data_IF_691808540318
#
_entry.id   IF_691808540318
#
_cell.length_a   1.000
_cell.length_b   1.000
_cell.length_c   1.000
_cell.angle_alpha   90.00
_cell.angle_beta   90.00
_cell.angle_gamma   90.00
#
_symmetry.space_group_name_H-M   'P 1'
#
loop_
_entity.id
_entity.type
_entity.pdbx_description
1 polymer ?
#
# COMPACT_ATOMS: atom_id res chain seq x y z
N UNK A 1 53.31 0.17 -72.21
CA UNK A 1 53.53 -0.66 -71.03
C UNK A 1 54.24 0.14 -70.07
N UNK A 2 53.28 1.05 -69.22
CA UNK A 2 53.97 1.94 -67.92
C UNK A 2 54.82 1.09 -67.21
N UNK A 3 55.98 1.18 -66.96
CA UNK A 3 56.76 0.49 -66.14
C UNK A 3 56.39 1.25 -64.64
N UNK A 4 55.65 -0.23 -63.60
CA UNK A 4 55.36 0.14 -62.24
C UNK A 4 56.88 0.18 -61.50
N UNK A 5 57.45 1.34 -61.69
CA UNK A 5 58.85 1.50 -60.55
C UNK A 5 58.25 1.10 -59.09
N UNK A 6 58.47 -0.14 -58.33
CA UNK A 6 58.78 -0.26 -57.04
C UNK A 6 59.67 0.57 -56.58
N UNK A 7 58.81 1.62 -55.64
CA UNK A 7 59.50 2.66 -54.96
C UNK A 7 60.04 1.54 -53.64
N UNK A 8 61.09 1.34 -53.47
CA UNK A 8 61.49 0.23 -52.48
C UNK A 8 61.55 1.17 -51.02
N UNK A 9 60.81 0.50 -49.97
CA UNK A 9 60.61 0.85 -48.60
C UNK A 9 62.05 0.88 -47.89
N UNK A 10 62.31 1.76 -47.43
CA UNK A 10 63.06 2.28 -46.45
C UNK A 10 62.85 1.82 -44.83
N UNK A 11 63.43 0.47 -44.51
CA UNK A 11 62.85 -0.34 -43.42
C UNK A 11 62.67 0.75 -41.99
N UNK A 12 62.09 0.22 -41.43
CA UNK A 12 61.63 0.85 -40.05
C UNK A 12 63.08 1.11 -39.17
N UNK A 13 63.13 1.80 -38.34
CA UNK A 13 63.88 1.63 -37.68
C UNK A 13 63.41 0.67 -35.70
N UNK A 14 64.35 0.00 -35.08
CA UNK A 14 63.42 -0.48 -34.16
C UNK A 14 63.39 0.07 -33.36
N UNK A 15 63.61 1.78 -33.42
CA UNK A 15 63.10 2.80 -31.99
C UNK A 15 62.13 2.85 -32.33
N UNK A 16 61.50 3.44 -33.88
CA UNK A 16 60.38 3.68 -34.37
C UNK A 16 59.31 3.05 -34.09
N UNK A 17 59.63 1.43 -34.38
CA UNK A 17 58.69 0.16 -34.21
C UNK A 17 58.53 0.00 -32.55
N UNK A 18 59.12 0.42 -31.53
CA UNK A 18 59.26 0.43 -30.12
C UNK A 18 58.40 2.10 -29.64
N UNK A 19 58.20 3.04 -30.25
CA UNK A 19 57.61 4.03 -30.49
C UNK A 19 56.33 4.18 -30.83
N UNK A 20 55.75 3.74 -32.07
CA UNK A 20 54.69 2.95 -32.45
C UNK A 20 53.80 1.76 -31.27
N UNK A 21 54.24 0.91 -31.19
CA UNK A 21 54.10 -0.11 -30.09
C UNK A 21 53.78 0.63 -28.37
N UNK A 22 54.75 1.43 -28.48
CA UNK A 22 54.46 2.55 -26.90
C UNK A 22 53.16 3.55 -27.32
N UNK A 23 53.26 4.08 -27.89
CA UNK A 23 51.75 4.92 -28.71
C UNK A 23 50.31 4.07 -28.86
N UNK A 24 50.18 2.86 -29.34
CA UNK A 24 49.35 1.89 -29.52
C UNK A 24 49.07 1.66 -28.61
N UNK A 25 49.40 1.25 -27.60
CA UNK A 25 49.36 0.49 -26.18
C UNK A 25 48.74 1.60 -25.32
N UNK A 26 48.74 2.74 -25.36
CA UNK A 26 48.46 3.71 -24.44
C UNK A 26 46.99 4.37 -24.76
N UNK A 27 46.88 4.45 -26.34
CA UNK A 27 45.59 4.48 -27.02
C UNK A 27 44.61 3.59 -26.69
N UNK A 28 44.99 2.20 -26.85
CA UNK A 28 44.38 0.95 -26.53
C UNK A 28 43.74 1.20 -24.93
N UNK A 29 44.27 1.46 -24.23
CA UNK A 29 44.24 1.84 -22.28
C UNK A 29 43.17 2.65 -22.20
N UNK A 30 43.55 3.70 -22.93
CA UNK A 30 42.75 4.75 -23.45
C UNK A 30 41.00 4.41 -24.11
N UNK A 31 40.99 3.46 -24.67
CA UNK A 31 39.75 3.14 -25.57
C UNK A 31 38.89 1.78 -24.43
N UNK A 32 39.90 1.41 -23.94
CA UNK A 32 39.02 0.14 -22.92
C UNK A 32 38.75 0.94 -21.92
N UNK A 33 39.33 2.54 -21.24
CA UNK A 33 38.51 2.77 -19.95
C UNK A 33 37.42 3.41 -20.29
N UNK A 34 37.49 4.54 -21.44
CA UNK A 34 36.27 4.83 -22.11
C UNK A 34 34.98 3.52 -22.41
N UNK A 35 35.46 2.93 -23.24
CA UNK A 35 34.17 1.74 -23.35
C UNK A 35 33.78 1.02 -21.74
N UNK A 36 34.58 1.24 -20.88
CA UNK A 36 34.11 0.39 -19.13
C UNK A 36 33.26 1.57 -18.43
N UNK A 37 33.61 3.06 -19.11
CA UNK A 37 32.57 3.80 -17.96
C UNK A 37 31.45 3.80 -18.69
N UNK A 38 31.26 4.07 -20.04
CA UNK A 38 30.22 3.72 -20.73
C UNK A 38 29.64 2.76 -20.33
N UNK A 39 29.75 1.09 -20.77
CA UNK A 39 29.21 0.05 -20.12
C UNK A 39 28.59 0.21 -18.73
N UNK A 40 29.48 0.64 -17.71
CA UNK A 40 29.10 1.30 -16.22
C UNK A 40 27.90 1.83 -16.25
N UNK A 41 27.82 2.88 -17.04
CA UNK A 41 27.02 4.02 -17.47
C UNK A 41 25.71 3.80 -17.63
N UNK A 42 25.32 2.54 -18.58
CA UNK A 42 24.39 1.90 -19.22
C UNK A 42 23.40 1.03 -18.48
N UNK A 43 24.63 0.25 -17.51
CA UNK A 43 24.08 -0.65 -16.08
C UNK A 43 23.33 0.03 -15.12
N UNK A 44 23.71 1.17 -15.22
CA UNK A 44 23.04 2.18 -14.03
C UNK A 44 22.19 2.86 -14.70
N UNK A 45 21.80 3.27 -15.46
CA UNK A 45 20.53 3.38 -16.73
C UNK A 45 19.47 2.53 -16.72
N UNK A 46 20.28 1.30 -16.92
CA UNK A 46 19.27 0.32 -17.43
C UNK A 46 18.55 -0.14 -15.31
N UNK A 47 19.43 -0.71 -14.91
CA UNK A 47 19.44 -0.52 -13.43
C UNK A 47 18.09 0.81 -12.67
N UNK A 48 18.41 1.52 -13.07
CA UNK A 48 17.53 2.90 -12.78
C UNK A 48 16.27 2.77 -13.34
N UNK A 49 16.37 2.54 -14.54
CA UNK A 49 14.59 2.59 -15.09
C UNK A 49 14.42 1.28 -14.70
N UNK A 50 14.62 0.09 -14.17
CA UNK A 50 13.74 -1.77 -13.94
C UNK A 50 13.67 -0.90 -12.03
N UNK A 51 13.92 0.40 -11.70
CA UNK A 51 13.89 0.41 -10.41
C UNK A 51 12.59 1.57 -10.65
N UNK A 52 12.44 2.58 -11.24
CA UNK A 52 11.58 3.10 -11.49
C UNK A 52 10.09 2.18 -11.77
N UNK A 53 10.58 1.60 -12.60
CA UNK A 53 9.35 1.19 -13.27
C UNK A 53 8.18 -0.36 -12.04
N UNK A 54 9.52 -1.12 -11.57
CA UNK A 54 9.16 -1.93 -10.08
C UNK A 54 8.49 -1.28 -9.35
N UNK A 55 9.12 0.21 -8.68
CA UNK A 55 8.53 1.24 -8.00
C UNK A 55 7.07 1.91 -8.28
N UNK A 56 6.77 1.87 -9.38
CA UNK A 56 5.42 2.27 -10.12
C UNK A 56 4.31 0.90 -10.29
N UNK A 57 4.91 -0.11 -10.09
CA UNK A 57 3.64 -1.34 -10.11
C UNK A 57 3.45 -1.82 -8.78
N UNK A 58 4.48 -1.40 -8.14
CA UNK A 58 4.36 -1.68 -6.23
C UNK A 58 3.34 -0.71 -5.70
N UNK A 59 3.26 0.57 -5.89
CA UNK A 59 2.46 1.47 -5.47
C UNK A 59 0.91 1.21 -6.53
N UNK A 60 1.02 0.69 -7.41
CA UNK A 60 -0.19 0.23 -8.04
C UNK A 60 -0.81 -0.79 -7.48
N UNK A 61 -0.36 -1.74 -7.29
CA UNK A 61 -0.72 -2.59 -6.43
C UNK A 61 -1.15 -2.63 -5.01
N UNK A 62 -0.35 -1.77 -4.25
CA UNK A 62 -1.06 -1.73 -2.99
C UNK A 62 -1.86 -0.62 -2.86
N UNK A 63 -2.16 1.03 -4.15
CA UNK A 63 -2.82 1.63 -3.94
C UNK A 63 -4.26 1.25 -4.27
N UNK A 64 -4.72 0.03 -5.56
CA UNK A 64 -5.70 -0.85 -5.96
C UNK A 64 -6.42 -1.57 -4.56
N UNK A 65 -5.97 -2.17 -3.90
CA UNK A 65 -5.94 -2.73 -2.68
C UNK A 65 -6.52 -2.29 -1.52
N UNK A 66 -5.61 -1.27 -1.01
CA UNK A 66 -5.54 -0.21 -0.09
C UNK A 66 -7.15 0.68 -0.49
N UNK A 67 -7.49 0.95 -1.90
CA UNK A 67 -8.53 1.70 -1.66
C UNK A 67 -10.16 0.75 -2.05
N UNK A 68 -10.01 -0.40 -1.62
CA UNK A 68 -10.68 -1.65 -1.40
C UNK A 68 -11.05 -1.97 0.19
N UNK A 69 -10.44 -1.52 1.07
CA UNK A 69 -10.07 -1.88 2.46
C UNK A 69 -11.38 -1.15 2.96
N UNK A 70 -12.16 -2.26 3.90
CA UNK A 70 -13.77 -1.41 4.38
C UNK A 70 -14.88 -1.66 2.92
N UNK A 71 -14.44 -1.95 1.97
CA UNK A 71 -15.76 -1.96 1.12
C UNK A 71 -16.07 -3.25 1.41
N UNK A 72 -17.76 -3.02 1.88
CA UNK A 72 -19.10 -4.36 2.54
C UNK A 72 -19.90 -4.12 1.69
N UNK A 73 -20.04 -4.00 0.13
CA UNK A 73 -21.01 -3.62 -0.68
C UNK A 73 -21.63 -2.37 -0.81
N UNK A 74 -23.04 -2.06 -0.56
CA UNK A 74 -23.60 -0.70 -0.87
C UNK A 74 -22.66 0.70 -0.19
N UNK A 75 -21.94 0.07 0.75
CA UNK A 75 -21.40 1.11 1.94
C UNK A 75 -19.83 0.87 2.46
N UNK A 76 -19.26 1.35 2.98
CA UNK A 76 -18.18 1.22 3.29
C UNK A 76 -18.14 0.93 5.10
N UNK A 77 -17.16 0.41 5.53
CA UNK A 77 -16.78 -0.04 6.83
C UNK A 77 -17.56 1.27 7.92
N UNK A 78 -17.04 2.30 7.99
CA UNK A 78 -17.12 3.14 8.30
C UNK A 78 -18.38 3.80 8.90
N UNK A 79 -19.51 3.28 7.61
CA UNK A 79 -21.14 4.19 7.64
C UNK A 79 -21.77 2.65 8.37
N UNK A 80 -21.22 1.30 8.51
CA UNK A 80 -21.73 -0.03 8.88
C UNK A 80 -21.94 0.29 10.53
N UNK A 81 -20.67 0.89 10.79
CA UNK A 81 -19.83 0.59 12.41
C UNK A 81 -20.62 1.53 13.00
N UNK A 82 -21.59 2.40 12.80
CA UNK A 82 -22.32 3.62 13.08
C UNK A 82 -23.39 3.00 14.02
N UNK A 83 -23.78 2.04 13.53
CA UNK A 83 -25.03 0.96 13.70
C UNK A 83 -24.57 0.04 13.84
N UNK A 84 -24.71 -0.74 15.46
CA UNK A 84 -24.21 -1.99 15.85
C UNK A 84 -25.21 -2.54 15.50
N UNK A 85 -24.87 -4.03 14.63
CA UNK A 85 -25.29 -5.24 13.85
C UNK A 85 -25.23 -4.84 12.19
N UNK A 86 -25.22 -3.47 11.80
CA UNK A 86 -25.22 -3.57 10.31
C UNK A 86 -23.96 -4.04 9.47
N UNK A 87 -22.37 -4.25 10.60
CA UNK A 87 -21.88 -5.43 9.77
C UNK A 87 -21.28 -6.26 10.85
N UNK A 88 -21.64 -7.65 10.65
CA UNK A 88 -21.60 -8.57 11.37
C UNK A 88 -20.45 -9.82 11.09
N UNK A 89 -19.31 -9.58 11.60
CA UNK A 89 -18.26 -10.93 11.30
C UNK A 89 -18.54 -12.48 12.26
N UNK A 90 -19.16 -13.45 11.32
CA UNK A 90 -18.91 -14.68 12.24
C UNK A 90 -17.69 -15.56 12.15
N UNK A 91 -17.02 -14.88 12.01
CA UNK A 91 -15.36 -15.39 11.62
C UNK A 91 -14.72 -15.46 13.24
N UNK A 92 -14.11 -16.48 13.99
CA UNK A 92 -13.46 -16.37 15.06
C UNK A 92 -12.18 -15.29 15.23
N UNK A 93 -12.40 -14.14 16.33
CA UNK A 93 -11.16 -13.63 16.30
C UNK A 93 -10.22 -13.58 16.88
N UNK A 94 -9.53 -15.01 17.00
CA UNK A 94 -8.49 -15.89 17.80
C UNK A 94 -7.84 -15.74 15.98
N UNK A 95 -8.27 -15.83 15.20
CA UNK A 95 -7.45 -15.70 14.22
C UNK A 95 -7.73 -13.91 13.83
N UNK A 96 -6.33 -13.32 14.10
CA UNK A 96 -6.94 -11.63 13.95
C UNK A 96 -6.85 -11.31 12.97
N UNK A 97 -6.19 -12.14 11.37
CA UNK A 97 -6.16 -11.70 10.13
C UNK A 97 -8.05 -11.70 9.67
N UNK A 98 -8.73 -12.65 10.36
CA UNK A 98 -10.21 -12.30 9.94
C UNK A 98 -10.80 -12.05 10.72
N UNK A 99 -10.36 -10.60 11.57
CA UNK A 99 -11.06 -9.46 11.92
C UNK A 99 -11.74 -8.42 11.01
N UNK A 100 -12.74 -8.30 10.31
CA UNK A 100 -13.51 -7.70 9.45
C UNK A 100 -13.93 -6.66 9.99
N UNK A 101 -13.39 -6.49 11.11
CA UNK A 101 -14.54 -5.03 12.44
C UNK A 101 -13.17 -4.42 12.34
N UNK A 102 -12.07 -4.39 11.72
CA UNK A 102 -11.42 -3.64 11.10
C UNK A 102 -10.82 -3.91 9.69
N UNK A 103 -10.57 -3.33 9.09
CA UNK A 103 -10.67 -3.29 7.73
C UNK A 103 -9.28 -2.55 7.21
N UNK A 104 -8.42 -1.87 8.03
CA UNK A 104 -7.15 -1.93 7.53
C UNK A 104 -5.96 -1.92 9.22
N UNK A 105 -4.96 -2.33 8.94
CA UNK A 105 -4.14 -2.60 10.10
C UNK A 105 -2.99 -2.57 10.11
N UNK A 106 -1.77 -2.06 10.58
CA UNK A 106 -0.85 -2.01 10.13
C UNK A 106 0.29 -2.49 11.15
N UNK A 107 1.52 -2.69 11.05
CA UNK A 107 2.69 -2.87 11.69
C UNK A 107 3.70 -1.96 11.55
N UNK A 108 4.29 -1.21 12.32
CA UNK A 108 5.25 -0.15 12.03
C UNK A 108 6.45 -1.16 12.26
N UNK A 109 7.73 -1.10 11.43
CA UNK A 109 9.30 -1.77 11.70
C UNK A 109 9.53 -0.52 12.48
N UNK A 110 10.29 -1.20 13.45
CA UNK A 110 10.85 -0.81 15.02
C UNK A 110 11.91 0.47 14.07
N UNK A 111 11.53 1.83 14.70
CA UNK A 111 13.20 2.85 14.29
C UNK A 111 12.62 2.87 13.25
N UNK A 112 11.95 2.98 12.13
CA UNK A 112 11.01 3.64 11.00
C UNK A 112 10.60 4.56 10.96
N UNK A 113 9.74 5.44 12.08
CA UNK A 113 9.13 6.17 11.93
C UNK A 113 9.52 8.16 11.34
N UNK A 114 8.77 9.03 11.19
CA UNK A 114 8.87 10.19 10.21
C UNK A 114 9.67 10.82 11.00
N UNK A 115 11.41 11.29 10.40
CA UNK A 115 12.46 12.03 11.01
C UNK A 115 13.69 10.55 11.33
N UNK A 116 13.59 9.64 11.25
CA UNK A 116 14.34 8.41 11.34
C UNK A 116 15.27 8.25 10.42
N UNK A 117 16.43 7.57 10.71
CA UNK A 117 17.30 7.00 9.37
C UNK A 117 17.38 5.83 9.35
N UNK A 118 17.33 5.30 8.22
CA UNK A 118 17.18 3.73 8.42
C UNK A 118 18.31 3.17 7.82
N UNK A 119 19.43 2.28 8.21
CA UNK A 119 20.32 1.72 7.71
C UNK A 119 19.54 0.37 6.76
N UNK A 120 19.16 0.46 5.51
CA UNK A 120 18.78 -0.58 4.97
C UNK A 120 19.64 -2.16 4.60
N UNK A 121 20.93 -2.14 5.09
CA UNK A 121 21.97 -3.42 5.22
C UNK A 121 21.82 -4.16 6.61
N UNK A 122 21.89 -3.02 7.65
CA UNK A 122 21.40 -4.24 8.94
C UNK A 122 20.12 -2.99 10.16
N UNK A 123 18.38 -3.42 9.54
CA UNK A 123 17.76 -2.35 10.26
C UNK A 123 17.11 -3.44 11.23
N UNK A 124 17.22 -2.28 12.25
CA UNK A 124 16.76 -2.57 13.45
C UNK A 124 15.65 -3.83 12.89
N UNK A 125 15.27 -4.94 13.97
CA UNK A 125 14.09 -6.01 14.30
C UNK A 125 13.01 -5.59 15.00
N UNK A 126 11.87 -6.61 14.74
CA UNK A 126 11.13 -6.42 15.29
C UNK A 126 9.80 -4.88 14.98
N UNK A 127 8.76 -5.41 15.00
CA UNK A 127 7.31 -4.09 15.00
C UNK A 127 6.91 -3.74 16.22
N UNK A 128 6.46 -2.82 16.42
CA UNK A 128 4.87 -2.47 16.89
C UNK A 128 3.46 -1.73 16.50
N UNK A 129 2.60 -2.50 16.86
CA UNK A 129 2.32 -3.60 17.08
C UNK A 129 3.35 -4.70 17.12
N UNK A 130 3.29 -5.97 17.71
CA UNK A 130 4.07 -7.01 17.64
C UNK A 130 3.43 -8.01 16.69
N UNK A 131 4.30 -8.47 16.03
CA UNK A 131 3.44 -9.38 14.66
C UNK A 131 2.76 -10.45 15.36
N UNK A 132 1.30 -10.92 14.08
CA UNK A 132 0.76 -12.38 15.10
C UNK A 132 1.50 -13.33 14.70
N UNK A 133 1.15 -14.51 14.79
CA UNK A 133 1.92 -15.91 14.43
C UNK A 133 1.79 -15.97 13.12
N UNK A 134 1.02 -15.73 12.60
CA UNK A 134 0.39 -15.65 11.16
C UNK A 134 1.54 -14.97 10.15
N UNK A 135 1.68 -13.76 10.95
CA UNK A 135 2.75 -13.09 9.60
C UNK A 135 4.12 -13.62 10.28
N UNK A 136 4.56 -13.46 11.56
CA UNK A 136 5.85 -13.80 12.08
C UNK A 136 6.47 -15.24 11.31
N UNK A 137 5.42 -16.07 10.59
CA UNK A 137 6.02 -17.56 10.57
C UNK A 137 5.84 -17.66 8.33
N UNK A 138 5.14 -16.35 8.56
CA UNK A 138 5.26 -16.07 6.52
C UNK A 138 6.58 -16.60 6.33
N UNK A 139 6.48 -17.30 4.99
CA UNK A 139 7.88 -17.99 4.47
C UNK A 139 7.97 -17.45 2.57
N UNK A 140 8.56 -16.51 2.40
CA UNK A 140 9.72 -15.37 2.90
C UNK A 140 9.15 -14.52 4.23
N UNK A 141 10.42 -14.60 5.53
CA UNK A 141 9.97 -14.09 6.40
C UNK A 141 9.74 -12.92 6.00
N UNK A 142 9.15 -11.61 6.81
CA UNK A 142 9.48 -10.05 6.46
C UNK A 142 10.27 -9.88 6.49
N UNK A 143 10.83 -8.44 5.81
CA UNK A 143 12.50 -8.16 6.24
C UNK A 143 11.92 -7.13 6.79
N UNK A 144 12.88 -6.97 8.11
CA UNK A 144 13.12 -5.66 9.33
C UNK A 144 13.25 -4.32 8.19
N UNK A 145 13.00 -3.98 9.17
CA UNK A 145 13.08 -2.29 8.67
C UNK A 145 11.74 -1.68 7.56
N UNK A 146 11.10 -2.41 7.43
CA UNK A 146 10.00 -2.30 6.57
C UNK A 146 8.35 -2.51 7.17
N UNK A 147 7.36 -1.86 6.67
CA UNK A 147 6.31 -1.92 7.58
C UNK A 147 5.73 -3.56 6.63
N UNK A 148 4.70 -3.97 7.25
CA UNK A 148 3.56 -4.47 7.41
C UNK A 148 1.82 -3.69 7.02
N UNK A 149 1.48 -4.48 6.20
CA UNK A 149 0.18 -3.81 6.28
C UNK A 149 -1.38 -5.07 5.88
N UNK A 150 -2.12 -5.33 6.62
CA UNK A 150 -3.63 -5.87 6.24
C UNK A 150 -4.84 -5.49 6.11
N UNK A 151 -5.23 -5.87 5.13
CA UNK A 151 -6.31 -5.52 4.03
C UNK A 151 -7.49 -6.59 4.53
N UNK A 152 -9.07 -5.80 4.41
CA UNK A 152 -9.93 -6.73 4.58
C UNK A 152 -11.54 -5.77 3.89
N UNK A 153 -11.85 -6.76 3.26
CA UNK A 153 -13.05 -6.57 2.42
C UNK A 153 -13.17 -7.37 1.50
N UNK A 154 -14.41 -6.77 1.10
CA UNK A 154 -15.33 -8.19 -0.04
C UNK A 154 -15.03 -7.36 -1.14
N UNK A 155 -14.87 -8.03 -2.09
CA UNK A 155 -13.94 -8.21 -3.71
C UNK A 155 -14.73 -7.00 -4.22
N UNK A 156 -14.36 -6.46 -5.40
CA UNK A 156 -15.52 -5.15 -6.38
C UNK A 156 -16.35 -5.57 -6.63
N UNK A 157 -16.46 -6.96 -7.21
CA UNK A 157 -17.55 -7.64 -8.00
C UNK A 157 -18.07 -9.11 -7.30
N UNK A 158 -19.49 -8.98 -7.28
CA UNK A 158 -20.18 -9.98 -6.54
C UNK A 158 -21.57 -10.71 -7.25
N UNK A 159 -22.07 -11.19 -6.81
CA UNK A 159 -22.97 -11.85 -7.56
C UNK A 159 -24.37 -11.90 -6.94
N UNK A 160 -25.39 -11.00 -7.64
CA UNK A 160 -26.42 -11.08 -6.80
C UNK A 160 -27.46 -12.62 -6.10
N UNK A 161 -27.99 -12.71 -5.40
CA UNK A 161 -28.16 -13.43 -4.61
C UNK A 161 -29.76 -13.70 -5.44
N UNK A 162 -30.19 -15.32 -5.64
CA UNK A 162 -31.18 -15.12 -6.13
C UNK A 162 -32.45 -16.47 -4.93
N UNK A 163 -31.55 -16.95 -4.01
CA UNK A 163 -32.72 -17.18 -3.03
C UNK A 163 -31.78 -17.45 -1.47
N UNK A 164 -32.82 -17.84 -0.69
CA UNK A 164 -31.90 -17.61 0.59
C UNK A 164 -32.80 -18.63 1.24
N UNK A 165 -32.30 -19.62 1.91
CA UNK A 165 -33.10 -20.93 2.72
C UNK A 165 -32.15 -20.84 4.19
N UNK A 166 -32.57 -20.44 5.36
CA UNK A 166 -32.39 -20.03 6.40
C UNK A 166 -30.46 -19.65 6.68
N UNK A 167 -29.74 -20.34 6.26
CA UNK A 167 -27.65 -20.19 6.38
C UNK A 167 -27.07 -20.76 4.98
N UNK A 168 -28.53 -21.07 4.03
CA UNK A 168 -27.93 -21.26 2.53
C UNK A 168 -28.22 -20.00 1.81
N UNK A 169 -27.59 -19.66 0.82
CA UNK A 169 -27.65 -18.29 -0.33
C UNK A 169 -27.47 -18.97 -1.77
N UNK A 170 -28.25 -19.00 -2.45
CA UNK A 170 -28.36 -19.33 -4.20
C UNK A 170 -28.20 -18.28 -4.70
N UNK A 171 -27.06 -18.60 -5.83
CA UNK A 171 -27.11 -17.38 -7.26
C UNK A 171 -26.73 -18.43 -8.31
N UNK A 172 -26.76 -17.29 -9.40
CA UNK A 172 -26.95 -17.54 -10.56
C UNK A 172 -25.78 -18.51 -10.76
N UNK A 173 -25.63 -19.77 -11.17
CA UNK A 173 -24.44 -20.66 -11.40
C UNK A 173 -23.63 -20.32 -12.57
N UNK A 174 -24.03 -19.62 -13.63
CA UNK A 174 -23.55 -19.17 -14.67
C UNK A 174 -22.85 -17.66 -14.67
N UNK A 175 -23.24 -17.11 -12.89
CA UNK A 175 -21.93 -16.18 -12.93
C UNK A 175 -21.14 -16.50 -12.08
N UNK A 176 -21.27 -18.03 -11.69
CA UNK A 176 -20.13 -18.23 -10.22
C UNK A 176 -18.37 -17.95 -11.06
N UNK A 177 -18.39 -17.78 -11.98
CA UNK A 177 -16.86 -17.20 -12.17
C UNK A 177 -16.52 -16.02 -11.80
N UNK A 178 -17.12 -14.83 -11.23
CA UNK A 178 -17.06 -13.74 -10.62
C UNK A 178 -16.57 -13.81 -9.13
N UNK A 179 -16.91 -14.74 -8.85
CA UNK A 179 -16.23 -15.19 -7.32
C UNK A 179 -15.45 -16.15 -7.58
N UNK A 180 -14.67 -16.83 -8.27
CA UNK A 180 -13.40 -17.80 -8.35
C UNK A 180 -12.51 -16.91 -9.11
N UNK A 181 -12.84 -15.52 -9.87
CA UNK A 181 -11.48 -14.27 -9.85
C UNK A 181 -10.10 -14.47 -9.33
N UNK A 182 -9.50 -13.81 -10.03
CA UNK A 182 -7.82 -12.87 -8.91
C UNK A 182 -7.48 -14.15 -8.50
N UNK A 183 -7.49 -15.55 -9.09
CA UNK A 183 -6.19 -16.64 -8.89
C UNK A 183 -6.81 -17.49 -8.06
N UNK A 184 -8.10 -17.00 -6.68
CA UNK A 184 -8.63 -17.82 -6.01
C UNK A 184 -9.90 -18.67 -6.46
N UNK A 185 -9.64 -20.37 -7.28
CA UNK A 185 -10.06 -21.37 -7.96
C UNK A 185 -11.17 -21.72 -7.26
N UNK A 186 -11.73 -21.83 -5.91
CA UNK A 186 -12.17 -22.33 -4.51
C UNK A 186 -12.25 -21.33 -3.71
N UNK A 187 -13.35 -20.52 -3.99
CA UNK A 187 -13.15 -19.58 -2.50
C UNK A 187 -14.04 -20.32 -1.02
N UNK A 188 -13.72 -20.18 -0.28
CA UNK A 188 -14.26 -20.50 0.97
C UNK A 188 -14.83 -19.16 2.32
N UNK A 189 -14.40 -17.61 1.86
CA UNK A 189 -14.62 -16.94 2.48
C UNK A 189 -15.71 -16.10 1.45
N UNK A 190 -16.52 -15.73 2.50
CA UNK A 190 -17.58 -15.10 1.63
C UNK A 190 -18.35 -13.89 2.11
N UNK A 191 -18.67 -12.87 1.95
CA UNK A 191 -19.81 -11.88 2.70
C UNK A 191 -20.95 -11.70 1.43
N UNK A 192 -21.97 -11.77 2.63
CA UNK A 192 -23.63 -11.48 1.77
C UNK A 192 -23.32 -9.79 2.41
N UNK A 193 -24.42 -9.47 1.47
CA UNK A 193 -24.58 -7.74 1.86
C UNK A 193 -25.50 -7.08 1.27
N UNK A 194 -26.24 -6.08 1.56
CA UNK A 194 -26.98 -5.23 0.85
C UNK A 194 -26.67 -4.02 1.36
N UNK A 195 -27.43 -2.81 1.15
CA UNK A 195 -27.30 -1.53 1.71
C UNK A 195 -27.52 -1.04 2.70
N UNK A 196 -27.87 -1.82 3.90
CA UNK A 196 -27.84 -1.89 5.28
C UNK A 196 -27.16 -2.94 6.18
N UNK A 197 -27.34 -4.08 5.96
CA UNK A 197 -26.33 -4.90 6.38
C UNK A 197 -25.17 -5.54 5.76
N UNK A 198 -24.55 -6.22 6.53
CA UNK A 198 -23.38 -7.12 5.62
C UNK A 198 -22.47 -7.92 6.90
N UNK A 199 -22.70 -9.39 6.15
CA UNK A 199 -22.15 -10.57 7.16
C UNK A 199 -21.10 -11.12 6.12
N UNK A 200 -19.96 -11.16 6.90
CA UNK A 200 -19.06 -11.83 6.67
C UNK A 200 -18.77 -13.48 7.20
N UNK A 201 -18.55 -14.51 6.81
CA UNK A 201 -18.53 -16.39 7.12
C UNK A 201 -17.71 -16.92 6.21
N UNK A 202 -17.57 -17.57 6.64
CA UNK A 202 -16.81 -19.20 5.85
C UNK A 202 -17.93 -19.92 5.64
N UNK A 203 -17.81 -20.26 4.21
CA UNK A 203 -18.64 -21.65 3.63
C UNK A 203 -18.52 -22.77 4.64
N UNK A 204 -19.30 -23.77 4.76
CA UNK A 204 -19.60 -25.15 5.10
C UNK A 204 -19.08 -25.79 4.08
N UNK A 205 -20.08 -25.50 2.95
CA UNK A 205 -20.53 -26.01 1.46
C UNK A 205 -20.17 -25.38 0.78
N UNK A 206 -19.41 -25.43 -0.69
CA UNK A 206 -19.51 -24.75 -1.55
C UNK A 206 -19.75 -25.23 -3.21
N UNK A 207 -20.83 -25.07 -3.53
CA UNK A 207 -21.50 -25.63 -4.44
C UNK A 207 -21.55 -24.99 -6.04
N UNK A 208 -20.22 -24.58 -6.63
CA UNK A 208 -20.54 -24.20 -7.70
C UNK A 208 -21.55 -24.55 -8.68
N UNK A 209 -21.38 -25.57 -8.86
CA UNK A 209 -22.63 -26.22 -10.04
C UNK A 209 -23.87 -26.24 -10.13
N UNK A 210 -23.84 -25.32 -8.46
CA UNK A 210 -25.44 -25.51 -8.10
C UNK A 210 -25.65 -24.05 -7.67
N UNK A 211 -24.39 -23.30 -7.64
CA UNK A 211 -24.65 -21.59 -7.31
C UNK A 211 -25.34 -21.49 -5.54
N UNK A 212 -24.50 -22.11 -5.08
CA UNK A 212 -24.95 -22.58 -3.45
C UNK A 212 -23.83 -22.52 -2.99
N UNK A 213 -23.99 -21.70 -1.50
CA UNK A 213 -23.31 -21.54 -0.80
C UNK A 213 -23.63 -21.44 0.60
N UNK A 214 -23.25 -23.15 1.29
CA UNK A 214 -23.85 -22.78 2.93
C UNK A 214 -22.99 -22.29 4.18
N UNK A 215 -23.22 -21.88 4.73
CA UNK A 215 -22.65 -22.08 6.49
C UNK A 215 -23.04 -21.98 7.57
N UNK A 216 -22.36 -22.96 8.38
CA UNK A 216 -23.19 -23.37 9.61
C UNK A 216 -22.23 -22.54 10.90
N UNK A 217 -22.98 -22.22 11.86
CA UNK A 217 -22.93 -21.71 13.55
C UNK A 217 -21.93 -22.73 13.64
N UNK A 218 -21.62 -23.41 13.78
CA UNK A 218 -20.59 -24.90 14.07
C UNK A 218 -19.26 -25.23 13.60
N UNK A 219 -18.83 -24.31 12.30
CA UNK A 219 -18.03 -25.31 11.38
C UNK A 219 -16.61 -23.90 11.05
N UNK A 220 -15.66 -25.00 11.29
CA UNK A 220 -14.23 -23.72 10.69
C UNK A 220 -14.43 -22.71 11.55
N UNK A 221 -13.80 -21.70 11.18
CA UNK A 221 -14.05 -20.39 11.55
C UNK A 221 -15.05 -19.76 12.02
N UNK A 222 -16.07 -20.28 11.40
CA UNK A 222 -17.37 -19.78 12.07
C UNK A 222 -17.20 -19.73 13.52
N UNK A 223 -17.64 -18.77 14.13
CA UNK A 223 -17.89 -18.19 15.93
C UNK A 223 -18.77 -18.98 16.56
N UNK A 224 -19.50 -19.76 16.18
CA UNK A 224 -20.75 -20.29 17.35
C UNK A 224 -22.05 -19.46 17.42
N UNK A 225 -21.38 -18.33 16.55
CA UNK A 225 -22.54 -17.10 16.34
C UNK A 225 -23.67 -17.94 15.18
N UNK A 226 -25.27 -17.67 15.67
CA UNK A 226 -26.41 -18.43 14.76
C UNK A 226 -26.01 -17.39 13.52
N UNK A 227 -26.06 -18.03 12.46
CA UNK A 227 -25.54 -17.95 11.10
C UNK A 227 -27.77 -18.25 10.80
N UNK A 228 -28.03 -16.84 10.54
CA UNK A 228 -29.09 -17.17 9.60
C UNK A 228 -29.95 -15.69 8.28
N UNK A 229 -29.84 -16.19 7.48
CA UNK A 229 -29.40 -15.33 6.61
C UNK A 229 -30.92 -14.64 5.78
N UNK A 230 -31.86 -15.85 5.79
CA UNK A 230 -32.98 -15.21 5.86
C UNK A 230 -34.17 -14.20 6.86
N UNK A 231 -33.96 -13.89 7.96
CA UNK A 231 -34.03 -12.88 8.99
C UNK A 231 -33.64 -11.34 8.50
N UNK A 232 -32.34 -11.38 7.83
CA UNK A 232 -31.81 -9.82 7.29
C UNK A 232 -31.81 -9.54 6.16
N UNK A 233 -32.00 -10.94 4.84
CA UNK A 233 -31.39 -10.22 3.58
C UNK A 233 -32.94 -10.93 2.81
N UNK A 234 -33.04 -10.17 1.74
CA UNK A 234 -33.85 -10.20 0.83
C UNK A 234 -33.54 -10.74 -0.88
N UNK A 235 -33.79 -11.67 -1.00
CA UNK A 235 -33.26 -12.17 -2.26
C UNK A 235 -33.78 -11.28 -3.20
N UNK A 236 -33.09 -11.32 -4.88
CA UNK A 236 -33.77 -10.93 -6.02
C UNK A 236 -34.83 -11.48 -6.63
N UNK A 237 -35.77 -10.85 -6.96
CA UNK A 237 -35.22 -9.37 -7.95
C UNK A 237 -36.03 -8.78 -6.14
N UNK A 238 -36.95 -9.05 -5.39
CA UNK A 238 -37.23 -8.23 -4.30
C UNK A 238 -36.56 -7.42 -3.48
N UNK A 239 -35.48 -8.10 -3.43
CA UNK A 239 -34.20 -7.06 -2.76
C UNK A 239 -32.53 -7.10 -3.43
N UNK A 240 -31.85 -6.31 -3.05
CA UNK A 240 -30.24 -6.28 -3.80
C UNK A 240 -29.20 -6.42 -2.91
N UNK A 241 -29.59 -7.87 -2.48
CA UNK A 241 -28.70 -8.65 -1.83
C UNK A 241 -27.60 -8.69 -2.77
N UNK A 242 -26.31 -8.77 -2.48
CA UNK A 242 -25.37 -9.59 -3.06
C UNK A 242 -24.36 -10.57 -2.78
N UNK A 243 -23.84 -11.79 -3.04
CA UNK A 243 -23.16 -12.24 -2.66
C UNK A 243 -21.43 -12.07 -3.25
N UNK A 244 -20.25 -11.76 -2.12
CA UNK A 244 -19.17 -11.18 -3.00
C UNK A 244 -18.28 -12.44 -1.94
N UNK A 245 -17.08 -12.56 -2.13
CA UNK A 245 -15.53 -12.91 -1.67
C UNK A 245 -15.29 -12.20 -0.76
N UNK A 246 -15.05 -12.55 0.56
CA UNK A 246 -14.31 -11.99 1.12
C UNK A 246 -12.79 -12.29 1.24
N UNK A 247 -11.59 -11.06 1.22
CA UNK A 247 -10.62 -10.83 1.30
C UNK A 247 -10.17 -10.26 2.11
N UNK A 248 -8.44 -11.39 2.87
CA UNK A 248 -8.10 -10.70 3.78
C UNK A 248 -6.70 -10.92 3.23
N UNK A 249 -6.06 -9.87 2.76
CA UNK A 249 -4.76 -9.55 2.51
C UNK A 249 -3.29 -8.94 3.41
N UNK A 250 -2.25 -9.15 3.40
CA UNK A 250 -0.90 -8.81 3.80
C UNK A 250 -0.07 -8.61 2.77
N UNK A 251 0.20 -7.62 2.99
CA UNK A 251 1.14 -7.13 2.02
C UNK A 251 2.14 -6.43 3.03
N UNK A 252 3.47 -7.29 2.39
CA UNK A 252 4.92 -6.83 3.25
C UNK A 252 6.23 -7.29 2.38
N UNK A 253 7.40 -7.07 2.81
CA UNK A 253 8.65 -7.22 1.86
C UNK A 253 9.62 -8.07 2.33
N UNK A 254 9.55 -8.96 1.53
CA UNK A 254 10.32 -10.36 1.59
C UNK A 254 11.75 -10.39 1.00
N UNK A 255 12.77 -11.43 1.52
CA UNK A 255 13.56 -11.47 0.93
C UNK A 255 13.77 -13.10 0.02
N UNK A 256 13.78 -13.09 -1.16
CA UNK A 256 13.51 -14.26 -2.28
C UNK A 256 14.43 -15.72 -1.47
N UNK A 257 13.79 -16.75 -1.17
CA UNK A 257 14.39 -17.79 -0.89
C UNK A 257 15.62 -18.24 -2.67
N UNK A 258 17.12 -17.92 -1.93
CA UNK A 258 18.15 -18.69 -3.35
C UNK A 258 18.60 -17.44 -3.57
N UNK A 259 18.36 -16.12 -4.12
CA UNK A 259 18.66 -14.97 -4.55
C UNK A 259 18.74 -13.50 -3.35
N UNK A 260 19.71 -12.94 -3.75
CA UNK A 260 20.24 -11.65 -3.39
C UNK A 260 19.33 -10.64 -3.60
N UNK A 261 18.03 -10.39 -3.20
CA UNK A 261 17.15 -9.69 -3.35
C UNK A 261 15.85 -9.27 -2.48
N UNK A 262 14.91 -8.23 -2.40
CA UNK A 262 13.68 -7.91 -1.25
C UNK A 262 12.86 -7.77 -2.83
N UNK A 263 11.36 -8.23 -2.37
CA UNK A 263 10.40 -8.08 -3.05
C UNK A 263 9.22 -7.95 -2.64
N UNK A 264 7.88 -7.11 -3.32
CA UNK A 264 6.54 -6.99 -2.71
C UNK A 264 6.56 -8.02 -2.57
N UNK A 265 6.03 -9.01 -1.56
CA UNK A 265 4.81 -9.37 -1.31
C UNK A 265 3.40 -10.15 -1.16
N UNK A 266 2.89 -10.46 -1.74
CA UNK A 266 1.57 -10.30 -1.37
C UNK A 266 0.90 -11.46 -0.56
N UNK A 267 0.47 -11.81 0.46
CA UNK A 267 -0.33 -12.98 1.04
C UNK A 267 -2.01 -12.72 1.58
N UNK A 268 -2.32 -13.94 0.90
CA UNK A 268 -3.86 -14.36 1.50
C UNK A 268 -4.53 -14.86 1.43
N UNK A 269 -5.94 -14.88 2.31
CA UNK A 269 -6.07 -15.76 3.56
C UNK A 269 -6.48 -16.89 2.87
N UNK A 270 -6.42 -18.10 2.98
CA UNK A 270 -7.69 -19.09 2.18
C UNK A 270 -7.83 -19.97 3.29
N UNK A 271 -9.24 -19.98 3.57
CA UNK A 271 -9.85 -21.20 4.15
C UNK A 271 -10.26 -22.23 3.47
N UNK A 272 -10.07 -23.41 3.16
CA UNK A 272 -10.76 -24.53 2.50
C UNK A 272 -12.33 -24.59 3.08
N UNK A 273 -13.15 -25.12 3.03
CA UNK A 273 -14.76 -25.16 3.31
C UNK A 273 -14.66 -26.10 4.35
N UNK A 274 -15.42 -25.93 5.83
CA UNK A 274 -15.19 -26.12 6.86
C UNK A 274 -13.91 -26.05 7.44
N UNK A 275 -13.02 -25.58 6.83
CA UNK A 275 -11.35 -25.99 7.36
C UNK A 275 -11.31 -24.79 8.31
N UNK A 276 -9.92 -24.85 9.22
CA UNK A 276 -9.33 -23.94 9.91
C UNK A 276 -8.81 -23.09 9.14
N UNK A 277 -8.92 -21.41 9.02
CA UNK A 277 -8.68 -20.82 8.50
C UNK A 277 -6.92 -20.86 8.35
N UNK A 278 -6.44 -20.81 6.95
CA UNK A 278 -5.28 -21.06 6.70
C UNK A 278 -4.11 -20.14 6.25
N UNK A 279 -3.31 -19.99 6.10
CA UNK A 279 -2.54 -18.67 5.07
C UNK A 279 -2.65 -19.48 3.60
N UNK A 280 -2.81 -18.94 2.46
CA UNK A 280 -2.39 -18.91 0.72
C UNK A 280 -1.44 -19.48 0.80
N UNK A 281 -0.33 -20.76 1.07
CA UNK A 281 1.29 -20.44 0.41
C UNK A 281 1.29 -21.37 -0.96
N UNK A 282 2.04 -20.84 -1.26
CA UNK A 282 3.20 -19.87 -0.76
C UNK A 282 2.29 -18.61 -1.15
N UNK A 283 3.30 -17.74 -0.40
CA UNK A 283 3.07 -16.20 -0.78
C UNK A 283 3.35 -15.83 -2.15
N UNK A 284 2.73 -14.91 -2.84
CA UNK A 284 2.75 -14.30 -4.02
C UNK A 284 3.63 -12.93 -4.16
N UNK A 285 4.84 -13.64 -5.36
CA UNK A 285 5.71 -12.65 -5.48
C UNK A 285 5.46 -11.21 -6.14
N UNK A 286 4.88 -10.11 -6.22
CA UNK A 286 4.17 -9.18 -7.14
C UNK A 286 5.18 -8.48 -7.45
N UNK A 287 6.22 -7.78 -6.53
CA UNK A 287 7.41 -6.90 -7.80
C UNK A 287 8.78 -7.14 -6.93
N UNK A 288 9.62 -7.36 -7.82
CA UNK A 288 11.05 -7.80 -7.61
C UNK A 288 11.55 -5.97 -7.13
N UNK A 289 12.90 -6.25 -6.67
CA UNK A 289 13.44 -5.39 -5.63
C UNK A 289 13.30 -4.09 -4.97
N UNK A 290 12.13 -4.42 -4.75
CA UNK A 290 11.28 -3.46 -3.58
C UNK A 290 11.90 -3.74 -2.32
N UNK A 291 13.10 -2.90 -1.56
CA UNK A 291 13.70 -2.83 -0.85
C UNK A 291 13.12 -2.81 0.40
N UNK A 292 12.39 -1.93 0.37
CA UNK A 292 11.72 -0.93 1.75
C UNK A 292 10.19 -0.06 1.79
N UNK A 293 9.25 -0.38 2.52
CA UNK A 293 7.97 -0.04 2.46
C UNK A 293 7.86 0.54 3.57
N UNK A 294 7.56 2.19 4.02
CA UNK A 294 7.16 2.76 4.83
C UNK A 294 5.53 3.26 5.02
N UNK A 295 5.00 2.58 5.67
CA UNK A 295 3.36 3.63 5.65
C UNK A 295 2.45 4.39 6.80
N UNK A 296 1.99 5.27 6.50
CA UNK A 296 1.60 6.37 7.42
C UNK A 296 -0.11 6.62 7.36
N UNK A 297 -1.23 6.66 8.31
CA UNK A 297 -1.84 5.95 8.42
C UNK A 297 -3.13 7.81 8.48
N UNK A 298 -3.77 7.67 7.68
CA UNK A 298 -4.85 8.99 8.17
C UNK A 298 -5.84 9.13 9.08
N UNK A 299 -6.24 9.33 10.02
CA UNK A 299 -7.32 9.14 11.30
C UNK A 299 -8.14 9.92 11.25
N UNK A 300 -9.30 9.64 11.41
CA UNK A 300 -11.00 10.92 11.58
C UNK A 300 -10.39 11.63 12.74
N UNK A 301 -10.98 12.72 13.01
CA UNK A 301 -11.25 13.84 14.29
C UNK A 301 -12.33 13.14 14.80
N UNK A 302 -13.29 12.04 14.40
CA UNK A 302 -14.37 11.72 15.44
C UNK A 302 -14.05 10.80 16.32
N UNK A 303 -15.28 10.20 16.99
CA UNK A 303 -14.70 8.81 17.95
C UNK A 303 -15.15 7.93 16.88
N UNK A 304 -15.07 6.52 17.37
CA UNK A 304 -15.56 5.40 16.92
C UNK A 304 -17.11 5.45 16.52
N UNK A 305 -17.42 6.19 16.99
CA UNK A 305 -18.91 6.08 17.21
C UNK A 305 -19.52 7.09 16.58
N UNK A 306 -18.86 7.95 16.37
CA UNK A 306 -19.36 9.69 15.56
C UNK A 306 -18.01 9.89 14.84
N UNK A 307 -18.04 9.14 13.85
CA UNK A 307 -17.02 9.63 12.28
C UNK A 307 -17.53 10.66 11.67
N UNK A 308 -16.35 12.22 11.99
CA UNK A 308 -16.46 13.18 11.03
C UNK A 308 -16.22 12.83 9.77
N UNK A 309 -15.53 12.12 8.87
CA UNK A 309 -15.34 12.40 7.87
C UNK A 309 -14.09 13.23 7.36
N UNK A 310 -13.52 13.62 8.72
CA UNK A 310 -12.66 14.39 8.45
C UNK A 310 -10.93 13.98 9.01
N UNK A 311 -10.33 13.47 8.14
CA UNK A 311 -9.17 13.27 8.42
C UNK A 311 -7.80 13.93 8.35
N UNK A 312 -7.54 14.68 9.76
CA UNK A 312 -6.73 15.75 10.01
C UNK A 312 -5.38 14.63 10.93
N UNK A 313 -4.76 13.89 11.00
CA UNK A 313 -4.46 13.65 11.92
C UNK A 313 -3.78 12.03 11.14
N UNK A 314 -2.23 12.15 10.28
CA UNK A 314 -1.17 11.19 10.07
C UNK A 314 -0.40 10.89 10.85
N UNK A 315 -0.71 9.13 11.36
CA UNK A 315 0.16 8.78 12.61
C UNK A 315 0.80 7.59 11.75
N UNK A 316 1.92 6.78 12.27
CA UNK A 316 2.77 5.79 11.93
C UNK A 316 1.49 4.57 13.00
N UNK A 317 1.99 2.97 12.42
CA UNK A 317 1.11 1.95 13.13
C UNK A 317 0.91 1.97 14.60
N UNK A 318 2.30 2.03 15.23
CA UNK A 318 2.91 1.86 16.78
C UNK A 318 2.37 3.31 17.48
N UNK A 319 1.95 4.32 17.07
CA UNK A 319 0.94 5.19 17.84
C UNK A 319 -0.22 4.62 17.75
N UNK A 320 -1.09 4.28 16.81
CA UNK A 320 -2.62 3.41 16.35
C UNK A 320 -2.02 2.37 17.46
N UNK A 321 -1.47 1.87 17.49
CA UNK A 321 -1.09 0.95 18.71
C UNK A 321 -2.46 -0.47 18.17
N UNK A 322 -2.14 -2.07 19.29
CA UNK A 322 -3.14 -2.79 19.27
C UNK A 322 -5.04 -2.27 19.17
N UNK A 323 -4.91 -1.05 19.62
CA UNK A 323 -6.64 -1.14 19.49
C UNK A 323 -7.55 -0.51 18.63
N UNK A 324 -8.22 -1.62 18.23
CA UNK A 324 -9.44 -1.83 17.54
C UNK A 324 -10.11 -0.85 17.31
N UNK A 325 -10.45 0.22 18.20
CA UNK A 325 -11.47 1.31 18.46
C UNK A 325 -10.31 2.48 17.21
N UNK A 326 -9.45 2.39 17.28
CA UNK A 326 -8.09 3.43 16.91
C UNK A 326 -7.79 2.96 15.22
N UNK A 327 -7.42 1.62 14.95
CA UNK A 327 -8.01 1.05 13.22
C UNK A 327 -9.46 1.62 12.65
N UNK A 328 -10.30 1.49 13.26
CA UNK A 328 -11.63 1.59 12.97
C UNK A 328 -12.20 3.08 12.71
N UNK A 329 -10.97 4.00 12.77
CA UNK A 329 -10.96 5.17 12.88
C UNK A 329 -10.10 5.69 11.49
N UNK A 330 -9.06 5.22 10.65
CA UNK A 330 -8.63 4.82 9.78
C UNK A 330 -9.57 5.08 8.72
N UNK A 331 -9.41 6.40 7.85
CA UNK A 331 -10.17 7.04 6.91
C UNK A 331 -10.41 6.51 5.52
N UNK A 332 -11.48 6.12 5.29
CA UNK A 332 -11.99 5.56 3.76
C UNK A 332 -12.65 6.52 3.10
N UNK A 333 -12.16 7.95 2.98
CA UNK A 333 -13.33 8.82 2.26
C UNK A 333 -12.36 8.82 1.26
N UNK A 334 -13.51 8.53 0.32
CA UNK A 334 -13.23 8.75 -1.69
C UNK A 334 -11.74 9.45 -1.74
N UNK A 335 -10.86 9.13 -1.79
CA UNK A 335 -9.93 9.59 -2.26
C UNK A 335 -8.48 10.05 -1.31
N UNK A 336 -8.70 9.92 -0.52
CA UNK A 336 -7.41 9.74 1.05
C UNK A 336 -7.24 9.20 1.69
N UNK A 337 -6.91 7.81 1.67
CA UNK A 337 -7.22 6.82 2.73
C UNK A 337 -5.48 6.19 3.26
N UNK A 338 -4.56 6.90 2.48
CA UNK A 338 -3.08 7.01 2.89
C UNK A 338 -2.75 7.73 1.92
N UNK A 339 -2.08 8.72 2.74
CA UNK A 339 -1.15 9.58 2.27
C UNK A 339 0.43 9.01 2.53
N UNK A 340 0.69 7.77 1.30
CA UNK A 340 1.79 7.15 1.41
C UNK A 340 2.91 7.75 0.71
N UNK A 341 3.83 8.43 1.61
CA UNK A 341 4.80 8.34 0.77
C UNK A 341 5.80 7.33 0.85
N UNK A 342 5.60 6.91 -0.03
CA UNK A 342 6.64 5.35 -0.68
C UNK A 342 7.76 6.07 -1.23
N UNK A 343 8.96 5.42 0.51
CA UNK A 343 10.29 6.01 0.00
C UNK A 343 10.58 4.74 -0.18
N UNK A 344 11.16 4.58 -1.58
CA UNK A 344 12.00 2.86 -1.90
C UNK A 344 13.05 3.38 -2.15
N UNK A 345 14.29 3.07 -1.08
CA UNK A 345 15.74 3.49 -1.27
C UNK A 345 16.40 2.32 -2.05
N UNK A 346 17.00 2.95 -2.66
CA UNK A 346 18.29 2.15 -3.20
C UNK A 346 18.11 0.63 -4.11
N UNK A 347 18.89 0.63 -5.30
CA UNK A 347 19.00 -0.80 -5.69
C UNK A 347 20.28 -1.15 -5.85
N UNK A 348 20.60 -1.75 -5.05
CA UNK A 348 22.14 -2.32 -4.75
C UNK A 348 22.70 -2.84 -5.89
N UNK A 349 23.50 -2.08 -7.04
CA UNK A 349 24.25 -2.04 -8.29
C UNK A 349 25.65 -2.85 -7.39
N UNK A 350 25.72 -4.02 -7.73
CA UNK A 350 27.04 -4.89 -7.49
C UNK A 350 27.98 -4.31 -7.86
N UNK A 351 29.09 -3.72 -6.81
CA UNK A 351 29.94 -3.33 -6.93
C UNK A 351 31.15 -4.48 -6.16
N UNK A 352 31.71 -5.40 -6.90
CA UNK A 352 32.56 -6.26 -6.05
C UNK A 352 33.62 -5.19 -6.33
N UNK A 353 34.56 -4.98 -4.77
CA UNK A 353 35.47 -3.80 -4.37
C UNK A 353 36.44 -4.84 -4.99
N UNK A 354 37.42 -4.44 -5.92
CA UNK A 354 38.77 -4.74 -6.13
C UNK A 354 39.75 -4.57 -5.13
N UNK A 355 40.02 -5.12 -4.47
CA UNK A 355 40.93 -5.14 -3.22
C UNK A 355 42.28 -4.36 -3.69
N UNK A 356 42.47 -3.25 -3.49
CA UNK A 356 43.65 -2.28 -2.97
C UNK A 356 44.35 -2.86 -2.08
N UNK A 357 45.63 -3.59 -1.93
CA UNK A 357 46.80 -4.11 -0.83
C UNK A 357 47.44 -2.21 -0.50
N UNK A 358 46.89 -2.10 0.74
CA UNK A 358 47.83 -0.87 1.35
C UNK A 358 48.47 -1.10 2.61
N UNK A 359 49.39 -1.14 3.33
CA UNK A 359 50.05 -1.82 4.31
C UNK A 359 50.11 -0.94 5.16
N UNK A 360 49.96 -0.98 6.31
CA UNK A 360 49.49 -0.62 7.30
C UNK A 360 51.02 0.10 7.95
N UNK A 361 50.29 0.96 8.81
CA UNK A 361 51.14 1.46 10.07
C UNK A 361 50.72 1.93 11.56
N UNK A 362 50.84 1.46 12.68
CA UNK A 362 49.92 2.38 13.89
C UNK A 362 50.53 2.62 14.44
N UNK A 363 49.85 3.75 15.05
CA UNK A 363 50.68 4.73 16.67
C UNK A 363 48.58 5.26 16.48
N UNK A 364 48.37 5.43 17.73
CA UNK A 364 49.12 5.19 19.03
C UNK A 364 47.93 5.51 20.30
N UNK A 365 47.64 4.86 21.10
CA UNK A 365 46.44 5.24 22.15
C UNK A 365 47.06 6.45 23.18
N UNK A 366 45.94 7.48 22.98
CA UNK A 366 46.62 7.95 24.82
C UNK A 366 44.53 8.05 25.22
N UNK A 367 44.86 7.89 26.67
CA UNK A 367 43.58 8.00 27.91
C UNK A 367 43.94 9.36 28.21
N UNK A 368 42.50 10.38 28.79
CA UNK A 368 42.62 10.85 30.18
C UNK A 368 41.81 11.66 30.27
N UNK A 369 40.18 11.02 31.01
CA UNK A 369 39.98 12.28 32.44
C UNK A 369 39.85 13.54 31.64
N UNK A 370 38.84 14.53 31.97
CA UNK A 370 37.63 14.26 33.15
C UNK A 370 37.91 16.13 33.89
N UNK A 371 36.24 16.18 33.78
CA UNK A 371 36.02 16.90 34.85
C UNK A 371 35.86 18.67 34.60
N UNK A 372 34.51 19.05 34.91
CA UNK A 372 33.80 20.27 35.84
C UNK A 372 34.03 21.85 34.80
N UNK A 373 32.75 22.47 34.40
CA UNK A 373 32.75 23.35 34.94
C UNK A 373 32.66 25.11 35.20
N UNK A 374 32.07 25.36 34.86
CA UNK A 374 31.53 27.11 34.98
C UNK A 374 31.57 28.26 33.83
N UNK A 375 31.21 29.23 33.96
CA UNK A 375 31.35 30.81 33.44
C UNK A 375 30.25 30.62 32.42
N UNK A 376 29.65 31.15 32.50
CA UNK A 376 28.76 32.45 32.13
C UNK A 376 28.83 34.21 30.99
N UNK A 377 28.03 34.86 31.33
CA UNK A 377 27.78 35.69 29.55
C UNK A 377 27.08 35.34 28.56
N UNK A 378 26.40 35.96 27.86
CA UNK A 378 25.46 36.91 28.21
C UNK A 378 24.36 37.33 27.25
N UNK A 379 23.54 38.28 27.74
CA UNK A 379 22.61 39.37 26.84
C UNK A 379 22.42 39.62 25.33
N UNK A 380 21.41 39.66 25.00
CA UNK A 380 20.18 40.51 25.12
C UNK A 380 18.86 40.14 24.57
N UNK A 381 17.83 40.61 24.81
CA UNK A 381 16.54 40.65 24.34
C UNK A 381 16.35 41.31 22.95
N UNK A 382 15.09 40.57 22.54
CA UNK A 382 14.19 41.27 22.13
C UNK A 382 12.68 40.63 22.11
N UNK A 383 11.40 41.42 22.98
CA UNK A 383 10.22 40.66 23.23
C UNK A 383 8.87 41.54 22.98
N UNK A 384 8.08 40.69 22.08
CA UNK A 384 6.50 41.92 22.44
C UNK A 384 5.76 41.13 21.24
N UNK A 385 4.42 41.08 21.12
CA UNK A 385 4.00 40.60 22.37
C UNK A 385 2.55 39.29 22.59
N UNK A 386 2.11 39.07 23.67
CA UNK A 386 0.51 38.10 23.44
C UNK A 386 -0.33 39.31 23.22
N UNK A 387 -1.27 38.68 22.51
CA UNK A 387 -2.49 39.17 22.99
C UNK A 387 -3.77 37.96 22.80
N UNK A 388 -4.80 38.43 24.07
CA UNK A 388 -5.70 37.54 24.65
C UNK A 388 -7.14 37.99 23.61
N UNK A 389 -7.91 36.66 24.02
CA UNK A 389 -9.40 36.75 23.36
C UNK A 389 -10.23 37.98 23.08
N UNK A 390 -11.12 37.79 21.95
CA UNK A 390 -12.13 38.58 21.80
C UNK A 390 -13.26 38.28 20.61
N UNK A 391 -14.67 37.95 21.27
CA UNK A 391 -15.67 37.14 19.96
C UNK A 391 -15.56 38.50 18.88
N UNK A 392 -16.52 37.84 17.75
CA UNK A 392 -17.77 37.98 17.52
C UNK A 392 -18.67 36.88 17.31
N UNK A 393 -20.13 37.09 17.70
CA UNK A 393 -21.93 36.63 17.31
C UNK A 393 -21.58 36.81 15.91
N UNK A 394 -22.21 36.01 15.20
CA UNK A 394 -22.81 36.15 13.45
C UNK A 394 -23.74 34.39 14.16
N UNK A 395 -25.41 35.01 14.22
CA UNK A 395 -26.37 34.47 14.48
C UNK A 395 -26.80 34.31 12.64
N UNK A 396 -27.08 33.29 12.08
CA UNK A 396 -27.89 33.47 10.80
C UNK A 396 -29.10 32.60 11.09
N UNK A 397 -30.33 33.18 11.33
CA UNK A 397 -31.64 32.59 11.45
C UNK A 397 -31.97 32.13 9.69
N UNK A 398 -32.28 30.81 10.30
CA UNK A 398 -33.38 30.42 8.65
C UNK A 398 -34.59 30.29 8.90
N UNK A 399 -35.01 31.13 8.37
CA UNK A 399 -37.15 31.52 8.49
C UNK A 399 -37.43 30.40 7.81
N UNK A 400 -38.63 29.85 7.84
CA UNK A 400 -39.38 28.79 7.08
C UNK A 400 -40.59 30.24 6.57
N UNK A 401 -40.66 30.02 5.26
CA UNK A 401 -41.71 30.37 4.86
C UNK A 401 -42.50 29.28 4.11
N UNK A 402 -43.55 28.67 4.23
CA UNK A 402 -44.41 28.20 3.70
C UNK A 402 -45.48 28.86 2.43
N UNK A 403 -45.35 28.15 1.40
CA UNK A 403 -46.76 28.44 0.22
C UNK A 403 -47.36 27.77 -0.11
N UNK A 404 -48.25 27.27 0.72
CA UNK A 404 -49.56 26.27 -0.16
C UNK A 404 -50.34 26.93 -1.03
N UNK A 405 -50.06 26.28 -2.35
CA UNK A 405 -51.54 26.67 -3.11
C UNK A 405 -51.54 25.80 -4.19
N UNK A 406 -53.09 25.02 -4.55
CA UNK A 406 -53.47 24.03 -5.27
C UNK A 406 -53.79 24.26 -6.59
N UNK A 407 -53.84 23.19 -7.08
CA UNK A 407 -54.46 22.34 -8.28
C UNK A 407 -54.24 22.93 -9.58
N UNK A 408 -54.13 21.45 -10.75
CA UNK A 408 -55.13 21.53 -11.85
C UNK A 408 -54.29 21.13 -13.01
N UNK A 409 -54.49 20.18 -14.05
CA UNK A 409 -54.55 20.41 -15.19
C UNK A 409 -53.26 19.47 -16.08
N UNK A 410 -53.73 18.25 -16.80
CA UNK A 410 -53.47 18.09 -18.08
C UNK A 410 -52.01 18.11 -18.93
N UNK A 411 -51.59 16.89 -19.58
CA UNK A 411 -51.41 16.71 -20.65
C UNK A 411 -50.70 17.94 -21.61
N UNK A 412 -49.73 18.06 -21.85
CA UNK A 412 -49.61 18.15 -23.55
C UNK A 412 -47.71 17.61 -24.01
N UNK A 413 -47.61 17.04 -24.73
CA UNK A 413 -46.25 16.37 -25.59
C UNK A 413 -45.45 18.28 -25.93
N UNK A 414 -44.18 17.96 -26.27
CA UNK A 414 -43.34 19.26 -27.01
C UNK A 414 -42.04 18.58 -26.92
N UNK A 415 -41.79 18.54 -27.83
CA UNK A 415 -40.26 18.34 -27.82
C UNK A 415 -39.53 19.51 -29.11
N UNK A 416 -38.65 19.84 -28.76
CA UNK A 416 -37.77 21.14 -29.13
C UNK A 416 -36.48 21.25 -28.46
N UNK A 417 -35.34 20.73 -28.48
CA UNK A 417 -34.05 21.47 -29.33
C UNK A 417 -32.98 22.36 -28.75
N UNK A 418 -31.67 21.89 -28.10
CA UNK A 418 -30.94 22.49 -27.91
C UNK A 418 -30.71 23.70 -27.30
N UNK A 419 -29.89 23.71 -26.33
CA UNK A 419 -28.84 24.89 -25.36
C UNK A 419 -28.17 24.90 -24.65
N UNK A 420 -26.57 25.27 -25.40
CA UNK A 420 -25.98 24.51 -24.77
C UNK A 420 -25.27 25.43 -23.15
N UNK A 421 -25.03 24.41 -22.70
CA UNK A 421 -23.82 25.54 -21.50
C UNK A 421 -22.66 24.67 -21.49
N UNK A 422 -21.77 25.38 -21.59
CA UNK A 422 -20.51 24.54 -21.06
C UNK A 422 -19.95 24.69 -19.63
N UNK A 423 -20.19 23.99 -18.94
CA UNK A 423 -19.64 24.49 -17.67
C UNK A 423 -18.07 24.49 -17.18
N UNK A 424 -17.99 25.00 -16.33
CA UNK A 424 -16.13 25.49 -16.32
C UNK A 424 -15.76 24.30 -16.41
N UNK A 425 -14.26 24.24 -17.23
CA UNK A 425 -13.19 23.84 -17.57
C UNK A 425 -12.13 24.11 -16.19
N UNK A 426 -12.45 24.06 -15.20
CA UNK A 426 -10.88 23.63 -13.99
C UNK A 426 -9.53 22.75 -14.52
N UNK A 427 -9.04 23.86 -15.33
CA UNK A 427 -7.93 23.54 -15.66
C UNK A 427 -6.87 23.52 -14.24
N UNK A 428 -6.40 22.52 -14.15
CA UNK A 428 -5.37 22.20 -12.90
C UNK A 428 -4.19 22.63 -13.52
N UNK A 429 -3.68 23.94 -12.80
CA UNK A 429 -2.12 24.72 -13.19
C UNK A 429 -1.16 23.95 -12.18
N UNK A 430 -0.85 22.95 -12.54
CA UNK A 430 0.67 22.61 -11.76
C UNK A 430 1.51 23.06 -12.25
N UNK A 431 1.58 24.26 -10.84
CA UNK A 431 3.30 25.38 -10.63
C UNK A 431 4.05 24.03 -9.92
N UNK A 432 4.94 23.70 -10.87
CA UNK A 432 6.66 23.03 -10.37
C UNK A 432 6.74 24.24 -8.83
N UNK A 433 7.19 23.64 -8.29
CA UNK A 433 7.75 24.51 -7.04
C UNK A 433 9.63 24.55 -6.84
N UNK A 434 10.00 25.62 -7.26
CA UNK A 434 11.23 25.43 -7.14
C UNK A 434 11.88 24.85 -6.24
N UNK A 435 13.02 24.43 -5.56
CA UNK A 435 14.23 24.12 -5.00
C UNK A 435 15.31 25.15 -4.94
N UNK A 436 15.24 26.16 -4.32
CA UNK A 436 15.92 27.40 -4.27
C UNK A 436 17.36 26.30 -3.70
N UNK A 437 18.66 26.69 -4.36
CA UNK A 437 19.68 26.08 -4.57
C UNK A 437 20.49 27.54 -3.16
N UNK A 438 20.88 26.90 -2.73
CA UNK A 438 21.82 27.66 -1.14
C UNK A 438 22.63 26.83 -1.58
N UNK A 439 23.97 28.28 -1.57
CA UNK A 439 25.27 28.10 -2.34
C UNK A 439 26.26 27.16 -1.08
N UNK A 440 27.56 26.45 -1.89
CA UNK A 440 28.38 26.46 -0.95
C UNK A 440 29.67 28.20 -0.84
N UNK A 441 29.48 28.25 0.50
CA UNK A 441 30.87 29.30 0.54
C UNK A 441 31.38 29.09 2.12
N UNK A 442 32.09 28.71 2.40
CA UNK A 442 33.26 28.43 3.61
C UNK A 442 34.46 27.25 3.20
#
# INVERSE_FOLDING_TARGET
MKAITRKQARGLSLIELMIAILIGLILLVGVIQVFAAARTAYQLSAGLARAQENGRFAVDYLQRDIRMAGHFGCVNDQARLQIAGNLTSHLVTTVPALNFGISIQGYEANNTAPANTITLASPAAGWSPALPTYISNLNPAPRPGSDIVVLRFLASDGVPVTGITGNQVTVDPAKWNVLTNDGIASPALFGIGDCTYADVFQATTVSAGAGAVTASASSGANNNLPIDFASRYTASPSGQTTLYRAEAIVYYIGTRAGAAGSSLYRMRFNTAANGTATLATPPEELVEGVENMQLIYGRDQGTVDNLTGSVTNYQTANVLAAAETEWRRVGQNHGQAASSQFSFSRFAAWRRPLRRHDHAHPAGADRHRGNAGHGASGENVCQLPQCQHGVPECRSTYASRGMQRRAAGQSDRGRCVRGGHRGPVVRYRFRPYQLGQAALAG
#
